data_IF_595864587255
#
_entry.id   IF_595864587255
#
_cell.length_a   1.000
_cell.length_b   1.000
_cell.length_c   1.000
_cell.angle_alpha   90.00
_cell.angle_beta   90.00
_cell.angle_gamma   90.00
#
_symmetry.space_group_name_H-M   'P 1'
#
loop_
_entity.id
_entity.type
_entity.pdbx_description
1 polymer ?
#
# COMPACT_ATOMS: atom_id res chain seq x y z
N UNK A 1 3.84 -52.11 2.27
CA UNK A 1 3.02 -51.16 2.42
C UNK A 1 4.03 -50.05 3.04
N UNK A 2 3.56 -48.72 2.64
CA UNK A 2 4.32 -47.55 3.31
C UNK A 2 3.95 -46.50 1.90
N UNK A 3 2.62 -45.75 2.28
CA UNK A 3 2.74 -44.39 1.92
C UNK A 3 3.14 -43.43 2.55
N UNK A 4 4.21 -43.19 1.61
CA UNK A 4 4.61 -41.09 2.38
C UNK A 4 3.56 -40.40 2.10
N UNK A 5 3.98 -39.35 3.25
CA UNK A 5 2.68 -38.11 3.45
C UNK A 5 2.79 -37.37 2.39
N UNK A 6 2.29 -37.23 1.61
CA UNK A 6 1.43 -36.28 0.85
C UNK A 6 1.69 -34.83 1.64
N UNK A 7 2.78 -33.81 1.07
CA UNK A 7 3.48 -32.55 1.43
C UNK A 7 1.36 -31.93 0.86
N UNK A 8 0.72 -30.88 1.66
CA UNK A 8 0.16 -30.17 1.38
C UNK A 8 0.47 -29.19 0.18
N UNK A 9 0.25 -29.25 -0.75
CA UNK A 9 0.36 -28.29 -2.11
C UNK A 9 0.14 -26.75 -1.59
N UNK A 10 1.21 -26.06 -1.14
CA UNK A 10 1.27 -24.60 -1.50
C UNK A 10 0.27 -23.64 -2.86
N UNK A 11 -0.99 -23.39 -2.20
CA UNK A 11 -1.56 -23.07 -3.54
C UNK A 11 -0.93 -21.57 -3.84
N UNK A 12 -1.02 -20.82 -5.34
CA UNK A 12 -0.49 -20.46 -5.74
C UNK A 12 -0.84 -18.69 -4.74
N UNK A 13 0.05 -17.97 -4.18
CA UNK A 13 -0.49 -16.60 -3.14
C UNK A 13 -1.09 -15.83 -4.18
N UNK A 14 -2.21 -16.13 -3.07
CA UNK A 14 -3.54 -15.22 -3.20
C UNK A 14 -2.89 -13.51 -3.81
N UNK A 15 -3.11 -12.98 -4.83
CA UNK A 15 -3.37 -11.71 -4.31
C UNK A 15 -3.67 -11.20 -3.34
N UNK A 16 -3.04 -9.97 -2.70
CA UNK A 16 -3.76 -9.40 -1.62
C UNK A 16 -5.04 -8.67 -1.55
N UNK A 17 -6.00 -9.62 -2.03
CA UNK A 17 -7.38 -8.77 -1.47
C UNK A 17 -7.80 -7.91 -0.04
N UNK A 18 -8.49 -7.03 -0.09
CA UNK A 18 -7.93 -5.53 0.71
C UNK A 18 -8.04 -5.97 1.90
N UNK A 19 -7.04 -5.56 2.50
CA UNK A 19 -7.02 -5.22 4.26
C UNK A 19 -8.39 -4.52 4.07
N UNK A 20 -9.27 -5.18 5.21
CA UNK A 20 -10.49 -4.66 5.57
C UNK A 20 -10.39 -2.98 5.40
N UNK A 21 -11.32 -2.15 5.00
CA UNK A 21 -10.95 -0.94 5.38
C UNK A 21 -10.82 -0.30 7.24
N UNK A 22 -11.45 -0.85 7.51
CA UNK A 22 -11.18 -0.80 9.11
C UNK A 22 -9.12 -1.17 9.09
N UNK A 23 -9.05 -1.84 8.72
CA UNK A 23 -7.63 -3.05 9.17
C UNK A 23 -6.47 -1.94 8.40
N UNK A 24 -7.28 -1.59 6.92
CA UNK A 24 -5.95 -0.28 6.49
C UNK A 24 -6.06 0.92 6.67
N UNK A 25 -7.02 1.28 7.26
CA UNK A 25 -7.24 2.86 7.85
C UNK A 25 -6.50 2.42 9.42
N UNK A 26 -6.78 1.59 10.39
CA UNK A 26 -6.10 1.40 11.66
C UNK A 26 -3.88 1.10 11.30
N UNK A 27 -3.40 0.98 10.02
CA UNK A 27 -2.18 0.77 9.55
C UNK A 27 -2.03 2.14 9.06
N UNK A 28 -2.51 2.69 8.39
CA UNK A 28 -2.30 4.18 7.82
C UNK A 28 -2.41 5.38 9.19
N UNK A 29 -3.19 4.77 10.13
CA UNK A 29 -2.67 5.77 11.16
C UNK A 29 -1.47 5.31 12.02
N UNK A 30 -1.14 4.24 12.03
CA UNK A 30 -0.08 3.89 12.49
C UNK A 30 1.03 4.09 11.70
N UNK A 31 0.98 4.04 10.70
CA UNK A 31 2.36 4.96 9.75
C UNK A 31 2.42 6.35 10.16
N UNK A 32 1.27 7.19 10.14
CA UNK A 32 1.36 8.35 10.34
C UNK A 32 1.97 8.71 11.44
N UNK A 33 1.71 7.95 12.94
CA UNK A 33 2.05 7.80 13.91
C UNK A 33 3.40 8.36 14.00
N UNK A 34 3.99 6.72 13.30
CA UNK A 34 5.50 6.30 13.29
C UNK A 34 6.20 7.63 12.53
N UNK A 35 5.61 8.07 11.64
CA UNK A 35 6.44 9.22 10.54
C UNK A 35 6.47 10.10 11.69
N UNK A 36 5.43 10.94 12.00
CA UNK A 36 5.61 12.01 12.96
C UNK A 36 6.56 11.85 13.95
N UNK A 37 6.75 10.56 14.88
CA UNK A 37 7.63 10.41 15.75
C UNK A 37 9.32 10.45 15.48
N UNK A 38 9.27 10.48 13.92
CA UNK A 38 10.80 10.28 13.31
C UNK A 38 11.27 11.21 12.71
N UNK A 39 10.07 12.49 12.49
CA UNK A 39 10.54 13.86 12.09
C UNK A 39 10.62 14.44 13.10
N UNK A 40 10.06 14.06 14.78
CA UNK A 40 10.56 14.69 16.25
C UNK A 40 12.02 14.26 16.68
N UNK A 41 13.36 14.63 16.38
CA UNK A 41 14.14 14.17 16.67
C UNK A 41 14.47 14.24 18.38
N UNK A 42 14.12 15.35 18.70
CA UNK A 42 14.41 15.90 20.31
C UNK A 42 13.14 14.94 20.92
N UNK A 43 12.87 13.62 20.58
CA UNK A 43 12.23 12.78 21.32
C UNK A 43 13.01 11.44 21.64
N UNK A 44 13.90 11.55 20.61
CA UNK A 44 14.84 10.28 20.33
C UNK A 44 16.07 10.42 21.79
N UNK A 45 16.50 8.87 22.41
CA UNK A 45 17.25 9.19 23.48
C UNK A 45 18.48 9.27 22.51
N UNK A 46 19.44 9.94 23.01
CA UNK A 46 20.95 9.66 22.41
C UNK A 46 21.36 8.67 22.22
N UNK A 47 21.59 7.83 21.14
CA UNK A 47 21.95 6.98 20.76
C UNK A 47 23.18 7.17 19.83
N UNK A 48 24.27 6.18 20.58
CA UNK A 48 25.64 6.43 20.32
C UNK A 48 25.69 6.97 18.75
N UNK A 49 26.48 7.81 18.34
CA UNK A 49 26.54 7.94 16.66
C UNK A 49 28.08 6.80 16.38
N UNK A 50 27.76 6.60 15.02
CA UNK A 50 29.04 5.93 14.46
C UNK A 50 29.07 4.23 13.91
N UNK A 51 28.02 3.73 14.29
CA UNK A 51 27.71 2.47 13.87
C UNK A 51 26.52 2.17 12.77
N UNK A 52 25.59 3.14 13.37
CA UNK A 52 24.36 2.97 12.83
C UNK A 52 24.31 3.48 11.32
N UNK A 53 24.93 4.12 10.55
CA UNK A 53 24.63 4.78 9.34
C UNK A 53 25.61 4.62 8.12
N UNK A 54 25.65 3.20 8.14
CA UNK A 54 26.25 2.28 6.55
C UNK A 54 25.57 2.60 5.52
N UNK A 55 26.18 3.12 4.20
CA UNK A 55 25.01 2.86 2.83
C UNK A 55 24.54 1.75 2.80
N UNK A 56 24.66 0.72 3.30
CA UNK A 56 23.67 -0.83 3.36
C UNK A 56 22.06 -0.60 4.09
N UNK A 57 22.58 0.44 5.23
CA UNK A 57 20.88 0.45 5.46
C UNK A 57 20.18 1.69 5.34
N UNK A 58 20.81 2.67 4.39
CA UNK A 58 19.97 3.47 3.30
C UNK A 58 19.32 2.95 2.38
N UNK A 59 20.49 1.76 1.94
CA UNK A 59 19.84 0.94 1.01
C UNK A 59 18.74 0.22 0.78
N UNK A 60 19.03 -0.60 1.93
CA UNK A 60 17.23 -1.17 2.94
C UNK A 60 16.36 -0.63 3.29
N UNK A 61 16.46 1.37 3.55
CA UNK A 61 15.43 1.75 3.88
C UNK A 61 14.53 2.49 2.53
N UNK A 62 15.46 2.20 1.39
CA UNK A 62 15.55 2.81 0.18
C UNK A 62 14.43 1.85 -0.42
N UNK A 63 14.56 0.25 -0.32
CA UNK A 63 13.59 -0.59 -0.50
C UNK A 63 12.44 -0.72 0.28
N UNK A 64 12.85 -1.09 1.38
CA UNK A 64 11.09 -0.86 2.22
C UNK A 64 10.34 0.05 1.88
N UNK A 65 11.04 1.54 1.85
CA UNK A 65 10.43 2.74 1.07
C UNK A 65 9.53 2.35 -0.19
N UNK A 66 10.14 2.14 -0.68
CA UNK A 66 9.51 1.40 -2.63
C UNK A 66 8.59 0.46 -2.43
N UNK A 67 8.52 -0.50 -1.71
CA UNK A 67 7.82 -1.91 -1.28
C UNK A 67 6.27 -1.00 -0.28
N UNK A 68 6.52 -0.49 0.44
CA UNK A 68 5.49 0.29 1.23
C UNK A 68 4.61 1.17 0.28
N UNK A 69 5.17 2.25 -0.14
CA UNK A 69 4.52 2.88 -1.23
C UNK A 69 3.48 2.14 -2.64
N UNK A 70 4.32 0.86 -3.11
CA UNK A 70 3.35 -0.11 -4.07
C UNK A 70 2.37 -0.97 -3.08
N UNK A 71 2.65 -1.10 -1.55
CA UNK A 71 1.14 -1.47 -0.85
C UNK A 71 0.34 -0.46 -0.63
N UNK A 72 0.75 0.34 -0.16
CA UNK A 72 -0.22 1.81 0.08
C UNK A 72 -1.20 2.34 -1.47
N UNK A 73 -0.32 2.43 -2.93
CA UNK A 73 -1.19 2.00 -3.70
C UNK A 73 -1.91 1.04 -4.18
N UNK A 74 -2.06 0.05 -3.82
CA UNK A 74 -2.67 -0.53 -3.68
C UNK A 74 -4.38 -0.83 -3.17
N UNK A 75 -4.17 -0.29 -1.95
CA UNK A 75 -5.56 0.33 -1.18
C UNK A 75 -5.80 1.14 -1.32
N UNK A 76 -5.13 2.23 -2.47
CA UNK A 76 -5.50 3.14 -2.85
C UNK A 76 -7.22 3.64 -3.53
N UNK A 77 -7.28 2.05 -3.94
CA UNK A 77 -8.42 1.81 -5.22
C UNK A 77 -9.60 1.15 -4.26
N UNK A 78 -9.35 0.68 -3.10
CA UNK A 78 -10.61 0.18 -2.35
C UNK A 78 -11.13 1.09 -1.02
N UNK A 79 -10.33 2.19 -0.92
CA UNK A 79 -10.47 3.38 0.01
C UNK A 79 -11.22 4.54 -0.44
N UNK A 80 -11.10 4.35 -2.01
CA UNK A 80 -12.34 5.06 -2.95
C UNK A 80 -13.49 4.57 -2.89
N UNK A 81 -13.39 3.12 -3.41
CA UNK A 81 -14.63 2.29 -3.54
C UNK A 81 -15.78 2.23 -2.07
N UNK A 82 -14.81 2.23 -0.75
CA UNK A 82 -15.40 2.49 0.15
C UNK A 82 -16.04 4.00 0.50
N UNK A 83 -15.32 4.80 0.36
CA UNK A 83 -15.83 5.89 0.45
C UNK A 83 -17.04 6.44 -0.69
N UNK A 84 -17.37 6.04 -1.83
CA UNK A 84 -17.92 5.99 -2.79
C UNK A 84 -19.13 5.25 -2.09
N UNK A 85 -19.14 4.14 -1.72
CA UNK A 85 -20.50 3.13 -1.01
C UNK A 85 -20.69 3.77 -0.18
N UNK A 86 -19.85 4.28 1.28
CA UNK A 86 -20.58 5.80 1.76
C UNK A 86 -21.18 7.13 1.14
N UNK A 87 -21.82 6.99 -0.10
CA UNK A 87 -21.89 8.36 -0.53
C UNK A 87 -20.99 9.51 -1.12
N UNK A 88 -19.81 9.21 -0.88
CA UNK A 88 -19.15 10.64 -1.20
C UNK A 88 -19.17 10.50 -2.45
N UNK A 89 -19.17 11.67 -2.78
CA UNK A 89 -19.14 12.45 -4.29
C UNK A 89 -17.46 12.44 -5.19
N UNK A 90 -17.29 12.59 -6.08
CA UNK A 90 -15.87 12.44 -6.45
C UNK A 90 -15.42 13.99 -6.21
N UNK A 91 -16.41 15.07 -6.16
CA UNK A 91 -15.77 16.06 -5.59
C UNK A 91 -15.39 15.95 -3.98
N UNK A 92 -15.88 15.59 -3.67
CA UNK A 92 -15.50 15.09 -2.06
C UNK A 92 -14.19 14.37 -1.81
N UNK A 93 -13.99 13.46 -2.82
CA UNK A 93 -12.85 13.16 -3.07
C UNK A 93 -11.23 13.66 -3.50
N UNK A 94 -11.50 14.66 -3.95
CA UNK A 94 -11.12 15.21 -4.99
C UNK A 94 -9.38 15.61 -3.98
N UNK A 95 -10.04 16.73 -2.99
CA UNK A 95 -9.72 17.19 -2.27
C UNK A 95 -8.63 15.90 -0.97
N UNK A 96 -9.13 15.54 -0.33
CA UNK A 96 -8.41 14.11 -0.09
C UNK A 96 -7.48 13.35 -0.84
N UNK A 97 -7.67 13.12 -1.85
CA UNK A 97 -7.02 12.71 -2.77
C UNK A 97 -5.53 13.52 -3.36
N UNK A 98 -5.89 14.71 -2.97
CA UNK A 98 -4.45 15.66 -3.18
C UNK A 98 -4.57 16.15 -4.82
N UNK A 99 -5.97 15.60 -5.69
CA UNK A 99 -6.19 16.50 -7.26
C UNK A 99 -6.48 18.02 -7.09
N UNK A 100 -6.66 18.49 -7.90
CA UNK A 100 -7.24 20.19 -7.91
C UNK A 100 -8.75 19.86 -8.66
N UNK A 101 -9.49 18.34 -8.83
CA UNK A 101 -10.68 18.91 -9.54
C UNK A 101 -11.13 17.05 -8.87
N UNK A 102 -12.67 17.04 -9.47
CA UNK A 102 -13.61 16.15 -9.57
C UNK A 102 -12.64 15.29 -10.90
N UNK A 103 -12.43 15.84 -12.08
CA UNK A 103 -12.29 14.87 -13.11
C UNK A 103 -10.74 14.48 -12.91
N UNK A 104 -10.31 15.04 -12.51
CA UNK A 104 -8.76 14.63 -11.73
C UNK A 104 -8.79 12.93 -10.91
N UNK A 105 -9.62 13.22 -9.73
CA UNK A 105 -9.76 12.27 -8.96
C UNK A 105 -10.84 10.59 -10.03
N UNK A 106 -11.21 10.99 -10.41
CA UNK A 106 -11.98 10.32 -11.43
C UNK A 106 -11.22 9.26 -11.77
N UNK A 107 -10.46 10.14 -13.07
CA UNK A 107 -9.15 9.53 -13.77
C UNK A 107 -8.23 8.87 -13.10
N UNK A 108 -7.99 9.72 -12.00
CA UNK A 108 -6.48 8.48 -11.15
C UNK A 108 -7.53 7.08 -10.90
N UNK A 109 -8.69 7.20 -10.23
CA UNK A 109 -9.22 6.22 -10.04
C UNK A 109 -9.50 5.04 -11.14
N UNK A 110 -9.79 5.47 -11.92
CA UNK A 110 -10.21 4.50 -13.30
C UNK A 110 -8.25 3.93 -13.84
N UNK A 111 -7.36 4.98 -13.88
CA UNK A 111 -6.39 3.94 -13.89
C UNK A 111 -5.74 3.14 -12.60
N UNK A 112 -6.14 2.71 -11.43
CA UNK A 112 -5.77 2.22 -10.23
C UNK A 112 -7.08 1.09 -10.28
N UNK A 113 -8.09 1.16 -11.04
CA UNK A 113 -8.97 0.28 -11.15
C UNK A 113 -8.14 -1.04 -12.10
N UNK A 114 -8.44 -2.46 -11.48
CA UNK A 114 -7.62 -2.95 -12.63
C UNK A 114 -7.92 -3.02 -13.95
N UNK A 115 -6.81 -3.57 -15.01
CA UNK A 115 -7.29 -3.62 -16.15
C UNK A 115 -7.02 -5.38 -16.11
N UNK A 116 -8.02 -5.84 -14.78
CA UNK A 116 -8.37 -6.98 -14.81
C UNK A 116 -9.21 -7.79 -15.74
N UNK A 117 -8.47 -7.90 -17.08
CA UNK A 117 -9.57 -8.43 -17.97
C UNK A 117 -8.86 -8.56 -19.32
N UNK A 118 -7.77 -8.43 -19.36
CA UNK A 118 -7.08 -8.60 -20.53
C UNK A 118 -5.75 -9.04 -20.83
N UNK A 119 -5.59 -10.50 -21.05
CA UNK A 119 -4.78 -11.18 -21.04
C UNK A 119 -4.18 -10.82 -22.47
N UNK A 120 -3.01 -10.26 -22.43
CA UNK A 120 -2.24 -10.13 -24.11
C UNK A 120 -2.02 -11.66 -24.58
N UNK A 121 -3.11 -11.55 -25.29
CA UNK A 121 -2.70 -13.19 -26.37
C UNK A 121 -2.44 -12.98 -27.53
N UNK A 122 -1.20 -13.39 -27.31
CA UNK A 122 -0.23 -13.66 -28.16
C UNK A 122 -1.57 -13.98 -29.83
N UNK A 123 -1.58 -13.07 -30.90
CA UNK A 123 -1.64 -13.51 -32.26
C UNK A 123 -0.84 -12.68 -33.04
N UNK A 124 0.02 -13.24 -34.12
CA UNK A 124 0.60 -14.48 -34.06
C UNK A 124 1.83 -14.73 -35.24
#
# INVERSE_FOLDING_TARGET
MSEKPRRPAAGPPQPVEPASFLAAAAALAAIDDAVRTAQNPASQPPTAPDEQEGPGRALAALVLLRELRTQLAGWEAGLVESAREAGATWADLAQPMGVASRQAAENRYLRLKPAGGKTQAGTG
#
